data_IF_439899608235
#
_entry.id   IF_439899608235
#
_cell.length_a   1.000
_cell.length_b   1.000
_cell.length_c   1.000
_cell.angle_alpha   90.00
_cell.angle_beta   90.00
_cell.angle_gamma   90.00
#
_symmetry.space_group_name_H-M   'P 1'
#
loop_
_entity.id
_entity.type
_entity.pdbx_description
1 polymer ?
#
# COMPACT_ATOMS: atom_id res chain seq x y z
N UNK A 1 24.36 40.67 -29.61
CA UNK A 1 24.05 39.35 -29.82
C UNK A 1 23.78 38.58 -28.50
N UNK A 2 22.13 38.22 -28.51
CA UNK A 2 21.67 37.83 -27.63
C UNK A 2 21.30 36.15 -27.59
N UNK A 3 21.86 36.20 -26.00
CA UNK A 3 21.84 34.71 -25.62
C UNK A 3 20.46 34.23 -25.02
N UNK A 4 19.72 33.76 -25.57
CA UNK A 4 18.26 33.25 -25.03
C UNK A 4 18.74 31.98 -24.56
N UNK A 5 18.60 31.79 -22.72
CA UNK A 5 18.46 30.88 -22.13
C UNK A 5 17.36 30.18 -22.05
N UNK A 6 17.38 29.17 -22.98
CA UNK A 6 15.38 28.34 -22.60
C UNK A 6 15.75 27.14 -21.60
N UNK A 7 14.97 27.46 -20.78
CA UNK A 7 14.52 27.07 -19.65
C UNK A 7 13.46 25.47 -20.12
N UNK A 8 13.71 24.62 -21.01
CA UNK A 8 12.72 23.47 -21.05
C UNK A 8 13.00 22.72 -20.95
N UNK A 9 12.80 21.24 -20.95
CA UNK A 9 12.39 20.08 -20.62
C UNK A 9 13.90 19.37 -20.30
N UNK A 10 13.87 19.08 -18.75
CA UNK A 10 14.35 17.90 -17.60
C UNK A 10 13.55 16.80 -17.80
N UNK A 11 12.15 16.97 -18.62
CA UNK A 11 11.11 15.74 -18.28
C UNK A 11 10.91 14.19 -19.04
N UNK A 12 12.86 14.10 -19.74
CA UNK A 12 12.38 13.23 -20.75
C UNK A 12 13.77 11.88 -20.21
N UNK A 13 14.04 11.91 -19.04
CA UNK A 13 15.29 11.12 -18.87
C UNK A 13 14.79 10.13 -17.52
N UNK A 14 13.26 9.74 -17.75
CA UNK A 14 13.27 7.89 -17.26
C UNK A 14 12.35 6.92 -18.12
N UNK A 15 13.27 6.49 -19.27
CA UNK A 15 12.80 5.41 -20.12
C UNK A 15 14.05 4.51 -20.53
N UNK A 16 14.23 3.91 -19.64
CA UNK A 16 15.18 2.56 -19.90
C UNK A 16 15.61 1.98 -18.34
N UNK A 17 14.63 0.82 -18.24
CA UNK A 17 15.32 0.04 -17.45
C UNK A 17 14.00 -1.09 -17.68
N UNK A 18 13.67 -1.96 -18.95
CA UNK A 18 13.29 -3.03 -19.46
C UNK A 18 14.14 -3.74 -19.00
N UNK A 19 14.21 -4.81 -17.64
CA UNK A 19 14.99 -5.75 -16.99
C UNK A 19 14.00 -6.97 -17.70
N UNK A 20 14.73 -7.92 -18.33
CA UNK A 20 14.21 -9.07 -18.81
C UNK A 20 14.66 -10.15 -17.76
N UNK A 21 13.60 -11.27 -17.50
CA UNK A 21 13.71 -12.12 -17.02
C UNK A 21 13.77 -12.25 -15.63
N UNK A 22 12.44 -12.07 -14.80
CA UNK A 22 12.37 -12.79 -13.17
C UNK A 22 11.21 -13.75 -13.75
N UNK A 23 11.96 -15.09 -13.47
CA UNK A 23 10.99 -16.18 -13.56
C UNK A 23 10.15 -16.48 -12.68
N UNK A 24 9.37 -16.05 -13.18
CA UNK A 24 7.87 -15.80 -12.16
C UNK A 24 7.17 -17.73 -12.80
N UNK A 25 7.42 -18.15 -11.42
CA UNK A 25 7.33 -19.46 -11.16
C UNK A 25 5.39 -19.62 -11.20
N UNK A 26 5.20 -19.54 -12.63
CA UNK A 26 3.41 -19.93 -12.49
C UNK A 26 3.03 -21.19 -12.00
N UNK A 27 2.50 -20.96 -10.81
CA UNK A 27 2.50 -21.68 -9.65
C UNK A 27 1.16 -22.28 -10.70
N UNK A 28 0.95 -23.42 -11.22
CA UNK A 28 -0.15 -23.48 -12.32
C UNK A 28 -0.84 -24.41 -11.35
N UNK A 29 -2.31 -23.48 -10.93
CA UNK A 29 -3.78 -24.60 -11.00
C UNK A 29 -3.35 -25.82 -9.88
N UNK A 30 -2.64 -26.82 -10.10
CA UNK A 30 -3.02 -27.71 -9.10
C UNK A 30 -1.51 -27.91 -8.33
N UNK A 31 -0.71 -27.18 -8.21
CA UNK A 31 -0.16 -26.37 -6.95
C UNK A 31 -0.42 -25.50 -6.01
N UNK A 32 -1.57 -25.25 -5.95
CA UNK A 32 -1.72 -24.03 -5.09
C UNK A 32 -2.88 -25.25 -3.92
N UNK A 33 -2.72 -24.66 -3.15
CA UNK A 33 -3.27 -25.03 -2.01
C UNK A 33 -4.81 -24.82 -1.79
N UNK A 34 -5.72 -25.81 -1.84
CA UNK A 34 -6.79 -25.76 -2.27
C UNK A 34 -7.50 -24.98 -0.71
N UNK A 35 -7.59 -23.70 -0.68
CA UNK A 35 -8.39 -22.52 -0.08
C UNK A 35 -9.60 -23.24 -0.11
N UNK A 36 -10.25 -23.36 1.58
CA UNK A 36 -11.29 -24.56 1.77
C UNK A 36 -12.78 -23.35 1.52
N UNK A 37 -12.43 -22.65 0.68
CA UNK A 37 -13.93 -22.01 0.53
C UNK A 37 -14.81 -22.36 1.32
N UNK A 38 -15.52 -21.25 2.20
CA UNK A 38 -16.37 -20.69 3.17
C UNK A 38 -16.71 -21.96 3.93
N UNK A 39 -15.72 -22.92 4.11
CA UNK A 39 -16.88 -24.20 5.02
C UNK A 39 -15.98 -25.02 6.08
N UNK A 40 -14.87 -24.51 5.53
CA UNK A 40 -13.55 -24.79 6.82
C UNK A 40 -13.39 -24.00 7.81
N UNK A 41 -13.45 -24.91 9.26
CA UNK A 41 -13.22 -24.98 10.33
C UNK A 41 -11.77 -24.14 10.93
N UNK A 42 -10.70 -24.09 9.96
CA UNK A 42 -9.54 -23.33 10.69
C UNK A 42 -10.10 -21.75 9.50
N UNK A 43 -10.01 -20.59 10.07
CA UNK A 43 -10.65 -19.52 9.45
C UNK A 43 -9.19 -19.11 8.78
N UNK A 44 -9.32 -19.31 7.34
CA UNK A 44 -8.56 -18.46 6.89
C UNK A 44 -8.75 -16.99 6.40
N UNK A 45 -7.98 -16.26 6.34
CA UNK A 45 -7.65 -14.85 6.39
C UNK A 45 -7.58 -14.44 4.79
N UNK A 46 -8.99 -13.42 4.68
CA UNK A 46 -8.76 -12.82 3.71
C UNK A 46 -8.73 -11.71 3.46
N UNK A 47 -8.06 -10.95 2.70
CA UNK A 47 -8.09 -9.33 2.27
C UNK A 47 -7.70 -8.34 0.59
N UNK A 48 -8.58 -7.30 0.80
CA UNK A 48 -8.35 -6.89 -0.44
C UNK A 48 -7.10 -5.40 -0.13
N UNK A 49 -6.02 -5.43 -0.79
CA UNK A 49 -4.87 -4.47 -0.96
C UNK A 49 -5.47 -3.48 -1.71
N UNK A 50 -5.65 -2.25 -1.84
CA UNK A 50 -5.74 -1.26 -2.25
C UNK A 50 -5.01 0.20 -2.10
N UNK A 51 -4.19 0.66 -3.35
CA UNK A 51 -3.51 2.06 -3.22
C UNK A 51 -3.73 3.12 -3.95
N UNK A 52 -3.47 4.24 -3.99
CA UNK A 52 -3.45 5.49 -4.96
C UNK A 52 -5.27 5.46 -5.82
N UNK A 53 -5.80 6.23 -4.82
CA UNK A 53 -7.06 6.05 -5.22
C UNK A 53 -6.94 7.54 -5.58
N UNK A 54 -6.16 7.95 -5.45
CA UNK A 54 -6.32 9.44 -5.57
C UNK A 54 -7.45 10.62 -6.06
N UNK A 55 -8.41 10.37 -5.12
CA UNK A 55 -9.76 11.45 -5.11
C UNK A 55 -9.14 12.90 -5.35
N UNK A 56 -9.83 12.95 -6.02
CA UNK A 56 -9.45 14.82 -6.61
C UNK A 56 -10.72 15.34 -6.57
N UNK A 57 -10.82 16.76 -6.10
CA UNK A 57 -11.97 17.92 -6.37
C UNK A 57 -11.73 18.55 -7.61
N UNK A 58 -12.72 19.15 -8.07
CA UNK A 58 -12.70 20.37 -9.38
C UNK A 58 -12.10 21.23 -8.56
N UNK A 59 -10.73 21.28 -9.47
CA UNK A 59 -10.20 22.91 -9.45
C UNK A 59 -11.10 24.39 -9.42
N UNK A 60 -11.77 24.18 -10.20
CA UNK A 60 -12.69 25.51 -10.51
C UNK A 60 -14.03 25.61 -9.55
N UNK A 61 -14.16 24.43 -8.95
CA UNK A 61 -15.14 24.42 -7.90
C UNK A 61 -15.08 23.47 -6.70
N UNK A 62 -13.70 23.89 -5.90
CA UNK A 62 -12.89 23.08 -4.76
C UNK A 62 -14.00 22.51 -4.12
N UNK A 63 -15.00 22.76 -3.66
CA UNK A 63 -15.90 22.11 -2.83
C UNK A 63 -16.70 21.34 -2.97
N UNK A 64 -16.12 20.70 -4.32
CA UNK A 64 -17.07 19.48 -5.42
C UNK A 64 -15.84 18.58 -5.85
N UNK A 65 -16.43 17.35 -5.76
CA UNK A 65 -15.15 16.06 -6.39
C UNK A 65 -15.11 16.37 -7.88
N UNK A 66 -14.46 16.23 -8.59
CA UNK A 66 -14.91 15.94 -9.90
C UNK A 66 -15.07 14.60 -10.23
N UNK A 67 -16.12 14.96 -11.14
CA UNK A 67 -17.30 13.66 -11.63
C UNK A 67 -16.37 12.37 -12.06
N UNK A 68 -15.48 12.58 -12.93
CA UNK A 68 -14.57 11.36 -13.27
C UNK A 68 -14.09 10.95 -11.78
N UNK A 69 -13.16 11.52 -11.16
CA UNK A 69 -12.81 10.82 -9.94
C UNK A 69 -14.32 10.49 -8.82
N UNK A 70 -14.98 10.84 -8.99
CA UNK A 70 -15.96 10.57 -8.00
C UNK A 70 -16.65 9.23 -8.38
N UNK A 71 -16.79 8.95 -9.88
CA UNK A 71 -17.43 8.18 -10.55
C UNK A 71 -16.54 6.37 -10.03
N UNK A 72 -15.25 6.81 -10.79
CA UNK A 72 -14.40 5.73 -10.64
C UNK A 72 -13.84 5.53 -9.65
N UNK A 73 -14.11 6.07 -8.24
CA UNK A 73 -13.76 5.73 -6.92
C UNK A 73 -15.32 5.02 -6.58
N UNK A 74 -16.43 5.64 -6.32
CA UNK A 74 -17.55 5.09 -6.53
C UNK A 74 -17.40 3.66 -6.55
N UNK A 75 -16.97 3.25 -8.02
CA UNK A 75 -17.25 1.73 -8.79
C UNK A 75 -16.36 0.96 -8.12
N UNK A 76 -15.26 1.29 -7.49
CA UNK A 76 -14.02 0.83 -7.18
C UNK A 76 -14.33 0.00 -6.04
N UNK A 77 -14.88 0.76 -4.99
CA UNK A 77 -16.04 0.95 -3.45
C UNK A 77 -16.66 -0.47 -3.61
N UNK A 78 -17.78 -0.21 -5.05
CA UNK A 78 -18.60 -1.34 -4.94
C UNK A 78 -18.29 -2.27 -5.74
N UNK A 79 -17.26 -2.73 -6.33
CA UNK A 79 -16.78 -3.82 -6.94
C UNK A 79 -16.31 -4.65 -5.77
N UNK A 80 -15.56 -3.51 -4.44
CA UNK A 80 -14.69 -4.16 -3.45
C UNK A 80 -16.42 -5.21 -2.75
N UNK A 81 -17.34 -4.49 -2.54
CA UNK A 81 -18.66 -4.84 -1.40
C UNK A 81 -19.02 -5.67 -2.57
N UNK A 82 -19.03 -6.37 -3.91
CA UNK A 82 -19.61 -7.41 -4.47
C UNK A 82 -18.44 -8.68 -4.70
N UNK A 83 -17.68 -8.45 -4.30
CA UNK A 83 -16.42 -9.57 -4.81
C UNK A 83 -17.00 -11.07 -3.67
N UNK A 84 -17.00 -11.08 -2.65
CA UNK A 84 -17.25 -11.99 -1.52
C UNK A 84 -18.35 -12.87 -2.10
N UNK A 85 -17.67 -14.14 -2.39
CA UNK A 85 -18.28 -15.51 -2.91
C UNK A 85 -18.31 -15.44 -4.85
N UNK A 86 -17.58 -14.43 -5.46
CA UNK A 86 -17.77 -14.26 -6.54
C UNK A 86 -16.82 -15.77 -6.89
N UNK A 87 -16.90 -16.29 -8.08
CA UNK A 87 -16.21 -17.10 -8.65
C UNK A 87 -14.66 -16.79 -8.91
N UNK A 88 -13.60 -17.23 -8.16
CA UNK A 88 -12.31 -16.84 -9.24
C UNK A 88 -11.94 -17.82 -10.07
N UNK A 89 -11.89 -17.74 -11.85
CA UNK A 89 -11.33 -18.51 -12.68
C UNK A 89 -10.10 -19.55 -12.67
N UNK A 90 -10.45 -20.62 -13.04
CA UNK A 90 -9.34 -21.61 -12.94
C UNK A 90 -7.80 -21.06 -12.89
N UNK A 91 -7.76 -20.56 -14.32
CA UNK A 91 -6.51 -19.67 -14.83
C UNK A 91 -5.89 -18.67 -13.61
N UNK A 92 -7.21 -17.99 -12.79
CA UNK A 92 -6.79 -17.63 -11.98
C UNK A 92 -6.74 -18.13 -9.96
N UNK A 93 -6.42 -19.47 -10.66
CA UNK A 93 -6.24 -20.04 -9.07
C UNK A 93 -7.25 -21.16 -9.07
N UNK A 94 -8.44 -20.63 -9.18
CA UNK A 94 -10.05 -21.18 -9.01
C UNK A 94 -10.42 -20.94 -7.36
N UNK A 95 -11.58 -21.43 -7.40
CA UNK A 95 -12.07 -21.03 -5.99
C UNK A 95 -13.42 -19.95 -5.79
N UNK A 96 -13.33 -19.15 -4.80
CA UNK A 96 -14.32 -18.56 -4.85
C UNK A 96 -13.75 -17.13 -3.59
N UNK A 97 -14.18 -15.97 -4.35
CA UNK A 97 -13.21 -15.24 -3.06
C UNK A 97 -14.24 -15.23 -1.41
N UNK A 98 -13.03 -15.67 -0.55
CA UNK A 98 -13.52 -16.31 1.02
C UNK A 98 -13.99 -14.78 1.47
N UNK A 99 -14.40 -14.63 2.76
CA UNK A 99 -15.05 -13.89 4.05
C UNK A 99 -14.01 -12.68 4.17
N UNK A 100 -13.73 -11.64 3.46
CA UNK A 100 -12.82 -10.66 4.02
C UNK A 100 -12.88 -9.89 5.42
N UNK A 101 -11.85 -10.13 6.08
CA UNK A 101 -11.60 -9.53 6.93
C UNK A 101 -11.45 -7.90 6.66
N UNK A 102 -11.38 -7.46 5.76
CA UNK A 102 -10.73 -6.12 5.77
C UNK A 102 -10.24 -5.81 4.39
N UNK A 103 -10.06 -4.18 4.27
CA UNK A 103 -9.31 -3.37 3.16
C UNK A 103 -7.49 -3.14 3.45
N UNK A 104 -6.80 -3.34 2.64
CA UNK A 104 -5.92 -2.08 3.16
C UNK A 104 -5.41 -1.14 2.45
N UNK A 105 -5.20 -0.34 2.27
CA UNK A 105 -5.02 1.19 1.87
C UNK A 105 -3.81 1.22 1.52
N UNK A 106 -2.75 1.56 0.83
CA UNK A 106 -1.27 1.73 1.08
C UNK A 106 -0.94 3.23 0.87
N UNK A 107 -2.07 3.97 0.70
CA UNK A 107 -1.47 5.40 0.53
C UNK A 107 -2.68 6.35 -0.60
N UNK A 108 -1.80 7.22 -0.64
CA UNK A 108 -2.14 8.29 -1.90
C UNK A 108 -3.87 7.88 -1.93
N UNK A 109 -4.41 8.20 -0.77
CA UNK A 109 -5.86 8.70 -0.51
C UNK A 109 -6.50 9.81 -1.37
N UNK A 110 -6.06 11.02 -1.39
CA UNK A 110 -6.23 12.47 -2.35
C UNK A 110 -5.34 12.58 -2.54
N UNK A 111 -5.63 13.63 -3.74
CA UNK A 111 -4.48 14.02 -4.78
C UNK A 111 -3.96 15.40 -5.05
N UNK A 112 -3.93 16.17 -3.40
CA UNK A 112 -4.44 17.17 -3.78
C UNK A 112 -3.31 18.13 -1.80
N UNK A 113 -3.35 17.24 -1.35
CA UNK A 113 -2.81 17.59 -0.19
C UNK A 113 -0.81 17.70 0.00
N UNK A 114 -0.47 17.22 -1.01
CA UNK A 114 1.18 17.84 -1.47
C UNK A 114 0.95 19.21 -2.03
N UNK A 115 -0.02 19.99 -1.97
CA UNK A 115 0.42 21.29 -2.74
C UNK A 115 -0.10 22.09 -1.93
N UNK A 116 0.22 23.48 -1.42
CA UNK A 116 0.27 24.34 -1.03
C UNK A 116 -0.76 25.82 -1.62
N UNK A 117 -1.47 26.54 -0.48
CA UNK A 117 -1.68 27.81 -0.88
C UNK A 117 -3.26 27.54 -1.95
N UNK A 118 -3.66 28.67 -2.21
CA UNK A 118 -5.05 28.97 -3.09
C UNK A 118 -5.92 27.83 -2.89
N UNK A 119 -6.27 27.23 -3.79
CA UNK A 119 -7.56 26.43 -3.90
C UNK A 119 -7.62 25.30 -3.41
N UNK A 120 -6.18 25.07 -3.04
CA UNK A 120 -5.63 23.20 -2.38
C UNK A 120 -6.25 22.87 -0.95
N UNK A 121 -6.42 23.71 0.00
CA UNK A 121 -6.71 23.61 1.52
C UNK A 121 -8.49 23.06 1.05
N UNK A 122 -9.45 23.73 0.51
CA UNK A 122 -10.52 23.36 -0.15
C UNK A 122 -10.68 22.28 -0.64
N UNK A 123 -9.44 21.82 -1.65
CA UNK A 123 -9.76 20.66 -2.84
C UNK A 123 -9.38 19.41 -1.78
N UNK A 124 -8.35 19.22 -0.89
CA UNK A 124 -7.59 18.14 -0.06
C UNK A 124 -8.78 17.90 1.28
N UNK A 125 -9.55 18.85 1.60
CA UNK A 125 -10.97 18.72 2.67
C UNK A 125 -12.10 18.21 1.50
N UNK A 126 -12.49 18.62 0.18
CA UNK A 126 -13.32 17.69 -0.21
C UNK A 126 -13.37 16.59 -0.68
N UNK A 127 -11.63 15.77 -0.81
CA UNK A 127 -11.49 15.17 -1.42
C UNK A 127 -11.11 13.79 0.01
N UNK A 128 -11.10 14.59 1.15
CA UNK A 128 -10.49 13.64 1.91
C UNK A 128 -12.25 12.81 2.94
N UNK A 129 -13.18 14.14 2.76
CA UNK A 129 -14.38 14.27 3.01
C UNK A 129 -14.92 12.87 2.32
N UNK A 130 -14.92 13.02 0.87
CA UNK A 130 -15.15 11.77 0.09
C UNK A 130 -14.59 10.57 0.22
N UNK A 131 -13.49 10.54 0.47
CA UNK A 131 -12.70 9.29 0.77
C UNK A 131 -13.57 8.31 2.15
N UNK A 132 -13.90 9.30 3.13
CA UNK A 132 -14.14 9.02 4.01
C UNK A 132 -15.93 8.52 4.37
N UNK A 133 -16.78 9.22 3.60
CA UNK A 133 -17.96 8.50 3.17
C UNK A 133 -17.58 7.36 2.16
N UNK A 134 -16.76 7.30 1.50
CA UNK A 134 -17.02 5.84 0.76
C UNK A 134 -16.49 5.11 1.64
N UNK A 135 -15.07 5.15 2.11
CA UNK A 135 -14.61 4.03 2.78
C UNK A 135 -15.14 3.83 4.32
N UNK A 136 -15.58 4.76 5.08
CA UNK A 136 -15.60 4.86 6.36
C UNK A 136 -14.57 4.31 6.96
N UNK A 137 -15.11 3.90 7.99
CA UNK A 137 -13.68 3.20 9.12
C UNK A 137 -13.81 1.75 9.58
N UNK A 138 -15.19 1.54 10.21
CA UNK A 138 -15.48 0.22 10.50
C UNK A 138 -16.32 -0.85 9.66
N UNK A 139 -16.47 -0.50 8.32
CA UNK A 139 -17.03 -1.23 7.69
C UNK A 139 -18.81 -0.77 7.60
N UNK A 140 -19.42 0.14 8.58
CA UNK A 140 -20.65 0.29 9.06
C UNK A 140 -21.07 2.06 9.08
N UNK A 141 -19.74 2.73 8.45
CA UNK A 141 -19.85 3.99 9.04
C UNK A 141 -19.73 4.61 7.56
N UNK A 142 -19.59 3.81 6.33
CA UNK A 142 -19.09 4.67 5.01
C UNK A 142 -20.06 3.53 3.62
N UNK A 143 -19.56 3.43 2.74
CA UNK A 143 -20.54 2.59 1.60
C UNK A 143 -19.65 1.52 1.29
N UNK A 144 -18.87 1.24 1.53
CA UNK A 144 -17.88 0.00 2.18
C UNK A 144 -18.03 -0.84 3.53
N UNK A 145 -18.66 -1.84 2.84
CA UNK A 145 -19.20 -2.93 3.85
C UNK A 145 -18.11 -3.53 5.19
N UNK A 146 -16.46 -2.67 4.86
CA UNK A 146 -15.69 -3.72 5.77
C UNK A 146 -14.84 -2.86 6.20
N UNK A 147 -13.95 -3.07 6.80
CA UNK A 147 -13.38 -1.93 7.73
C UNK A 147 -12.07 -1.78 7.05
N UNK A 148 -11.35 -0.10 7.10
CA UNK A 148 -10.51 -0.07 6.08
C UNK A 148 -9.28 0.31 6.95
N UNK A 149 -7.83 -0.38 6.71
CA UNK A 149 -6.80 0.09 7.57
C UNK A 149 -5.80 1.08 6.57
N UNK A 150 -5.88 2.42 6.43
CA UNK A 150 -4.83 2.71 5.90
C UNK A 150 -3.58 3.39 6.35
N UNK A 151 -2.71 4.16 5.48
CA UNK A 151 -1.30 4.07 5.44
C UNK A 151 -1.90 5.53 4.71
N UNK A 152 -0.68 7.17 5.19
CA UNK A 152 -0.56 8.16 4.29
C UNK A 152 0.40 8.04 3.28
N UNK A 153 0.46 8.41 2.23
CA UNK A 153 1.14 8.42 0.92
C UNK A 153 1.71 10.16 0.75
N UNK A 154 2.18 10.46 -0.47
CA UNK A 154 3.29 11.08 -0.40
C UNK A 154 1.97 12.79 -0.92
N UNK A 155 1.00 12.50 -1.81
CA UNK A 155 -0.02 13.04 -1.80
C UNK A 155 -0.64 13.22 -1.09
N UNK A 156 -1.22 12.78 0.13
CA UNK A 156 -1.77 13.01 1.56
C UNK A 156 -0.71 14.17 2.25
N UNK A 157 0.36 14.14 2.51
CA UNK A 157 0.82 14.70 3.50
C UNK A 157 2.77 14.27 3.60
N UNK A 158 3.61 14.92 3.01
CA UNK A 158 4.82 14.01 2.90
C UNK A 158 5.56 14.77 3.88
N UNK A 159 5.02 15.60 4.91
CA UNK A 159 5.17 16.17 6.18
C UNK A 159 4.81 15.35 7.29
N UNK A 160 4.01 15.07 7.21
CA UNK A 160 2.70 14.82 8.08
C UNK A 160 2.07 15.75 8.63
N UNK A 161 1.90 17.02 8.59
CA UNK A 161 1.25 18.23 8.61
C UNK A 161 -0.03 18.55 8.08
N UNK A 162 -0.49 17.91 7.15
CA UNK A 162 -2.01 18.17 6.55
C UNK A 162 -3.10 17.31 7.48
N UNK A 163 -4.43 17.90 6.68
CA UNK A 163 -5.54 17.55 7.37
C UNK A 163 -5.79 16.16 7.14
N UNK A 164 -5.62 15.59 5.73
CA UNK A 164 -5.81 14.52 5.85
C UNK A 164 -4.74 13.39 6.60
N UNK A 165 -3.75 13.56 6.85
CA UNK A 165 -2.61 12.95 7.91
C UNK A 165 -3.85 12.98 9.58
N UNK A 166 -3.69 14.48 9.68
CA UNK A 166 -4.33 14.55 11.32
C UNK A 166 -6.06 13.72 11.50
N UNK A 167 -6.39 13.32 9.93
CA UNK A 167 -7.68 13.01 9.79
C UNK A 167 -7.29 11.40 10.27
N UNK A 168 -6.23 10.91 9.76
CA UNK A 168 -5.75 9.04 10.02
C UNK A 168 -5.77 9.31 11.45
N UNK A 169 -4.57 10.00 12.20
CA UNK A 169 -4.50 10.29 13.46
C UNK A 169 -5.73 10.06 14.30
N UNK A 170 -6.81 11.12 14.13
CA UNK A 170 -7.99 10.69 14.52
C UNK A 170 -8.97 9.61 14.41
N UNK A 171 -9.04 9.00 13.17
CA UNK A 171 -9.62 7.81 12.76
C UNK A 171 -8.70 6.50 13.54
N UNK A 172 -7.66 6.48 13.63
CA UNK A 172 -6.94 5.09 14.33
C UNK A 172 -7.45 5.51 16.03
N UNK A 173 -7.81 6.30 16.49
CA UNK A 173 -8.20 6.52 17.80
C UNK A 173 -9.59 5.67 17.79
N UNK A 174 -10.33 5.67 16.77
CA UNK A 174 -11.60 4.84 16.90
C UNK A 174 -11.85 3.90 16.16
N UNK A 175 -10.66 3.44 15.54
CA UNK A 175 -11.29 2.23 14.73
C UNK A 175 -10.97 1.27 15.49
N UNK A 176 -11.49 0.07 15.58
CA UNK A 176 -11.71 -1.11 15.97
C UNK A 176 -10.83 -2.46 15.56
N UNK A 177 -10.90 -2.94 16.42
CA UNK A 177 -9.29 -3.95 16.36
C UNK A 177 -8.19 -3.75 16.68
N UNK A 178 -7.29 -2.43 16.47
CA UNK A 178 -6.53 -2.35 16.87
C UNK A 178 -5.85 -2.77 18.06
N UNK A 179 -4.11 -3.44 18.23
CA UNK A 179 -3.47 -3.37 19.36
C UNK A 179 -2.85 -2.48 19.79
N UNK A 180 -1.80 -2.19 18.85
CA UNK A 180 -0.97 -0.83 19.27
C UNK A 180 -1.15 0.34 18.15
N UNK A 181 -0.64 1.45 19.03
CA UNK A 181 -0.78 2.46 18.22
C UNK A 181 0.42 3.62 18.61
N UNK A 182 1.32 3.91 17.71
CA UNK A 182 2.42 5.10 17.99
C UNK A 182 1.87 6.16 18.75
N UNK A 183 2.76 6.69 19.61
CA UNK A 183 2.84 7.71 20.22
C UNK A 183 2.32 8.88 19.60
N UNK A 184 2.62 9.39 18.07
CA UNK A 184 1.87 10.63 17.24
C UNK A 184 0.23 10.09 16.67
N UNK A 185 0.19 8.57 17.28
CA UNK A 185 -1.71 8.07 16.44
C UNK A 185 -1.07 7.32 15.17
N UNK A 186 -0.18 7.68 14.87
CA UNK A 186 -0.41 7.74 12.89
C UNK A 186 0.00 6.14 12.67
N UNK A 187 0.81 5.47 13.44
CA UNK A 187 1.60 4.09 12.97
C UNK A 187 0.99 2.87 13.88
N UNK A 188 0.49 1.74 12.89
CA UNK A 188 -0.70 0.87 14.31
C UNK A 188 -0.32 -0.01 13.72
N UNK A 189 -0.99 -1.67 14.75
CA UNK A 189 -0.61 -2.74 14.09
C UNK A 189 -2.08 -3.31 15.02
N UNK A 190 -2.61 -4.28 14.19
CA UNK A 190 -3.40 -5.16 14.61
C UNK A 190 -3.51 -6.80 13.95
N UNK A 191 -4.35 -7.67 14.54
CA UNK A 191 -4.48 -8.92 14.71
C UNK A 191 -5.42 -9.50 13.35
N UNK A 192 -5.35 -10.26 12.68
CA UNK A 192 -6.81 -10.99 12.06
C UNK A 192 -6.20 -12.26 12.42
N UNK A 193 -6.54 -13.09 13.36
CA UNK A 193 -6.26 -14.70 13.84
C UNK A 193 -4.93 -14.40 14.32
N UNK A 194 -4.15 -15.44 13.79
CA UNK A 194 -2.51 -15.76 14.06
C UNK A 194 -1.73 -14.76 12.66
N UNK A 195 -2.46 -13.63 12.37
CA UNK A 195 -1.41 -13.11 11.30
C UNK A 195 -1.42 -11.72 12.19
N UNK A 196 -0.18 -11.14 11.93
CA UNK A 196 -0.08 -9.98 12.60
C UNK A 196 0.55 -8.82 12.04
N UNK A 197 -0.29 -7.93 11.50
CA UNK A 197 -0.72 -6.62 10.61
C UNK A 197 0.00 -5.24 11.39
N UNK A 198 0.99 -4.55 10.35
CA UNK A 198 1.47 -3.32 10.72
C UNK A 198 1.36 -2.34 9.57
N UNK A 199 0.83 -1.06 9.58
CA UNK A 199 0.48 0.03 9.19
C UNK A 199 1.90 1.09 9.32
N UNK A 200 2.41 1.23 8.64
CA UNK A 200 3.11 2.57 8.94
C UNK A 200 4.02 3.89 7.83
N UNK A 201 3.07 3.97 8.05
CA UNK A 201 2.97 5.35 6.76
C UNK A 201 3.46 5.41 5.29
N UNK A 202 4.10 6.76 5.36
CA UNK A 202 4.53 7.09 3.81
C UNK A 202 6.23 6.21 3.56
N UNK A 203 7.22 6.07 4.69
CA UNK A 203 8.31 5.02 4.46
C UNK A 203 8.24 4.68 6.25
N UNK A 204 9.25 4.10 5.83
CA UNK A 204 9.70 3.68 7.46
C UNK A 204 11.00 3.91 7.64
N UNK A 205 10.79 4.68 8.78
CA UNK A 205 12.76 5.20 9.61
C UNK A 205 12.49 6.51 10.69
N UNK A 206 13.12 7.21 11.16
CA UNK A 206 13.12 8.33 12.33
C UNK A 206 13.72 9.69 11.49
N UNK A 207 13.30 10.71 12.03
CA UNK A 207 13.85 11.92 12.44
C UNK A 207 14.41 11.97 13.84
N UNK A 208 15.13 12.95 13.55
CA UNK A 208 15.82 14.01 14.89
C UNK A 208 17.01 15.28 14.71
N UNK A 209 17.47 15.56 15.78
CA UNK A 209 18.44 16.47 15.66
C UNK A 209 19.71 16.15 14.80
N UNK A 210 19.76 14.78 15.41
CA UNK A 210 21.27 13.72 15.11
C UNK A 210 21.29 13.17 13.76
N UNK A 211 20.73 13.54 12.81
CA UNK A 211 20.70 12.73 11.71
C UNK A 211 19.88 13.49 10.46
N UNK A 212 20.54 13.10 9.22
CA UNK A 212 20.38 14.01 8.01
C UNK A 212 18.91 13.96 8.13
N UNK A 213 18.48 15.49 7.16
CA UNK A 213 16.71 15.51 7.07
C UNK A 213 16.35 14.77 6.33
N UNK A 214 15.36 13.83 6.27
CA UNK A 214 14.69 13.37 5.37
C UNK A 214 13.52 13.87 4.33
N UNK A 215 13.28 13.69 2.81
CA UNK A 215 12.36 14.04 1.99
C UNK A 215 11.37 13.93 2.38
N UNK A 216 10.51 12.85 2.85
CA UNK A 216 9.32 12.27 3.76
C UNK A 216 9.92 13.20 4.78
N UNK A 217 8.87 12.80 6.17
CA UNK A 217 8.92 12.91 7.24
C UNK A 217 8.66 11.54 7.91
N UNK A 218 9.08 10.03 8.21
CA UNK A 218 8.64 9.23 8.71
C UNK A 218 8.09 9.10 9.47
N UNK A 219 7.71 10.35 10.26
CA UNK A 219 6.69 9.83 11.91
C UNK A 219 7.11 9.12 13.14
N UNK A 220 8.59 8.69 12.71
CA UNK A 220 9.19 7.91 13.65
C UNK A 220 8.86 6.37 13.76
N UNK A 221 8.00 6.02 12.36
CA UNK A 221 7.71 4.46 12.13
C UNK A 221 8.45 3.73 12.96
N UNK A 222 9.67 3.52 12.20
CA UNK A 222 11.04 2.47 12.50
C UNK A 222 11.02 2.39 14.68
N UNK A 223 10.62 3.04 14.92
CA UNK A 223 10.48 3.22 16.39
C UNK A 223 9.51 2.52 17.27
N UNK A 224 8.16 3.16 16.39
CA UNK A 224 7.26 2.32 16.59
C UNK A 224 7.44 0.29 15.89
N UNK A 225 7.71 0.20 14.92
CA UNK A 225 8.02 -0.80 14.56
C UNK A 225 8.96 -2.13 15.56
N UNK A 226 9.60 -1.28 15.76
CA UNK A 226 10.99 -2.60 16.98
C UNK A 226 10.04 -2.67 17.79
N UNK A 227 9.65 -2.01 18.62
CA UNK A 227 8.49 -1.68 20.11
C UNK A 227 7.02 -2.96 19.61
N UNK A 228 6.48 -2.51 18.68
CA UNK A 228 5.56 -3.35 17.92
C UNK A 228 5.99 -5.17 17.88
N UNK A 229 7.17 -5.15 17.01
CA UNK A 229 7.37 -6.32 16.89
C UNK A 229 8.31 -7.18 18.24
N UNK A 230 8.62 -6.55 19.03
CA UNK A 230 9.05 -6.67 20.37
C UNK A 230 7.83 -7.29 21.19
N UNK A 231 6.97 -6.48 21.27
CA UNK A 231 5.58 -6.62 21.89
C UNK A 231 5.01 -7.57 21.62
N UNK A 232 4.99 -7.79 19.89
CA UNK A 232 4.32 -9.66 19.60
C UNK A 232 4.86 -10.45 19.95
N UNK A 233 6.09 -10.90 20.49
CA UNK A 233 7.00 -11.59 21.72
C UNK A 233 7.19 -13.02 20.49
N UNK A 234 6.46 -13.54 19.79
CA UNK A 234 6.64 -14.57 18.66
C UNK A 234 7.01 -14.34 17.60
N UNK A 235 8.98 -14.91 17.40
CA UNK A 235 9.32 -14.54 15.70
C UNK A 235 8.96 -15.29 14.68
N UNK A 236 8.43 -16.59 14.93
CA UNK A 236 7.82 -17.27 14.17
C UNK A 236 6.25 -16.55 13.28
N UNK A 237 5.62 -15.97 14.85
CA UNK A 237 4.44 -15.78 14.12
C UNK A 237 4.44 -14.16 12.45
N UNK A 238 3.02 -15.30 11.36
CA UNK A 238 3.66 -14.18 10.37
C UNK A 238 3.26 -12.73 10.76
N UNK A 239 3.75 -12.05 9.96
CA UNK A 239 3.75 -10.43 9.48
C UNK A 239 3.42 -9.81 8.46
N UNK A 240 2.44 -9.07 8.61
CA UNK A 240 2.53 -8.21 7.16
C UNK A 240 2.93 -6.91 7.11
N UNK A 241 3.66 -6.32 6.60
CA UNK A 241 4.01 -5.10 6.78
C UNK A 241 3.57 -3.82 5.64
N UNK A 242 2.68 -3.03 5.67
CA UNK A 242 2.11 -1.94 4.41
C UNK A 242 2.76 -0.68 4.80
N UNK A 243 3.77 0.35 3.77
CA UNK A 243 3.78 1.26 3.75
C UNK A 243 4.33 2.06 2.52
N UNK A 244 3.80 3.20 1.96
CA UNK A 244 3.40 3.41 0.39
C UNK A 244 4.60 3.18 -0.01
N UNK A 245 5.99 4.01 0.13
CA UNK A 245 6.92 3.90 -0.95
C UNK A 245 7.53 2.51 -0.77
N UNK A 246 8.50 2.69 -2.13
CA UNK A 246 8.96 1.41 -2.54
C UNK A 246 10.49 1.18 -1.66
N UNK A 247 10.39 -0.19 -1.56
CA UNK A 247 11.50 -0.96 -0.47
C UNK A 247 12.98 -0.85 -1.63
N UNK A 248 12.92 -1.23 -2.81
CA UNK A 248 14.26 -1.79 -3.44
C UNK A 248 14.79 -0.57 -4.25
N UNK A 249 14.40 0.44 -4.51
CA UNK A 249 14.76 1.28 -5.31
C UNK A 249 15.65 2.23 -3.90
N UNK A 250 15.68 2.19 -3.04
CA UNK A 250 16.06 2.90 -2.33
C UNK A 250 16.88 2.33 -0.90
N UNK A 251 17.17 0.95 -1.07
CA UNK A 251 17.94 -0.03 -0.80
C UNK A 251 19.37 -0.18 -1.28
N UNK A 252 20.31 1.32 -1.49
CA UNK A 252 21.41 1.30 -1.91
C UNK A 252 22.30 0.94 -0.68
N UNK A 253 23.91 1.23 -0.43
CA UNK A 253 24.47 0.72 0.68
C UNK A 253 25.09 2.20 0.86
N UNK A 254 24.90 2.03 2.12
CA UNK A 254 24.91 3.00 3.50
C UNK A 254 26.01 2.85 4.20
N UNK A 255 26.90 4.08 4.50
CA UNK A 255 27.80 3.84 5.34
C UNK A 255 28.13 5.24 6.33
N UNK A 256 27.31 6.18 5.75
CA UNK A 256 27.60 7.76 6.21
C UNK A 256 26.48 8.38 5.33
N UNK A 257 26.04 9.58 5.69
CA UNK A 257 24.98 10.54 5.29
C UNK A 257 25.97 11.29 3.70
N UNK A 258 25.18 11.08 2.75
CA UNK A 258 25.57 11.68 1.44
C UNK A 258 24.58 12.94 1.04
N UNK A 259 24.81 13.82 0.34
CA UNK A 259 23.96 15.37 0.10
C UNK A 259 22.80 14.67 -0.68
N UNK A 260 23.20 14.03 -1.56
CA UNK A 260 22.44 13.04 -2.54
C UNK A 260 21.11 12.39 -1.86
N UNK A 261 21.24 11.73 -0.72
CA UNK A 261 20.08 11.27 -0.18
C UNK A 261 18.88 12.28 0.18
N UNK A 262 19.22 13.56 0.57
CA UNK A 262 17.96 14.41 0.63
C UNK A 262 17.20 14.78 0.31
N UNK A 263 17.47 14.14 -1.48
CA UNK A 263 16.41 14.04 -2.54
C UNK A 263 15.52 12.90 -2.65
N UNK A 264 16.15 11.83 -1.99
CA UNK A 264 15.66 10.35 -2.24
C UNK A 264 14.59 10.33 -1.23
N UNK A 265 13.59 9.57 -1.68
CA UNK A 265 12.03 9.79 -0.74
C UNK A 265 12.22 8.95 0.78
N UNK A 266 13.02 7.80 0.39
CA UNK A 266 13.60 7.13 1.66
C UNK A 266 14.90 7.16 1.60
N UNK A 267 15.08 7.71 2.70
CA UNK A 267 16.52 7.65 2.69
C UNK A 267 17.24 6.06 3.55
N UNK A 268 18.37 5.84 2.45
CA UNK A 268 19.19 4.71 3.00
C UNK A 268 19.46 4.30 4.03
N UNK A 269 20.13 4.84 5.16
CA UNK A 269 20.08 4.47 6.90
C UNK A 269 18.82 3.53 7.17
N UNK A 270 17.63 4.46 6.64
CA UNK A 270 16.29 4.08 7.34
C UNK A 270 16.14 3.20 6.34
N UNK A 271 15.94 2.77 5.28
CA UNK A 271 15.82 1.40 4.48
C UNK A 271 16.98 0.10 5.13
N UNK A 272 17.97 0.15 5.16
CA UNK A 272 18.70 -0.86 6.00
C UNK A 272 18.36 -1.06 7.41
N UNK A 273 17.96 0.06 8.37
CA UNK A 273 17.51 -0.59 9.22
C UNK A 273 16.22 -1.26 9.55
N UNK A 274 14.95 -0.77 8.50
CA UNK A 274 14.17 -1.25 8.52
C UNK A 274 14.31 -2.86 8.22
N UNK A 275 15.04 -3.25 7.42
CA UNK A 275 15.41 -4.62 6.83
C UNK A 275 16.35 -5.27 8.16
N UNK A 276 17.20 -4.40 8.88
CA UNK A 276 17.71 -5.34 9.78
C UNK A 276 17.16 -5.55 11.16
N UNK A 277 16.11 -4.53 10.65
CA UNK A 277 14.63 -4.64 12.73
C UNK A 277 13.67 -5.84 11.87
N UNK A 278 13.34 -6.20 10.69
CA UNK A 278 12.68 -7.45 10.61
C UNK A 278 13.55 -8.73 10.18
N UNK A 279 14.77 -8.65 10.17
CA UNK A 279 15.34 -9.72 9.44
C UNK A 279 14.72 -10.76 10.66
N UNK A 280 15.14 -10.58 12.02
CA UNK A 280 15.04 -11.68 12.83
C UNK A 280 13.54 -12.68 13.05
N UNK A 281 12.07 -11.79 12.13
CA UNK A 281 11.01 -11.47 12.04
C UNK A 281 10.38 -12.87 11.26
N UNK A 282 9.42 -13.73 11.24
CA UNK A 282 8.74 -14.22 9.59
C UNK A 282 7.54 -12.93 8.93
N UNK A 283 8.23 -12.18 8.54
CA UNK A 283 7.83 -11.26 7.53
C UNK A 283 7.89 -11.96 6.37
N UNK A 284 6.01 -12.29 6.42
CA UNK A 284 5.98 -12.78 5.15
C UNK A 284 5.81 -11.96 3.67
N UNK A 285 5.79 -10.86 3.77
CA UNK A 285 4.85 -9.73 2.97
C UNK A 285 4.70 -8.48 3.23
N UNK A 286 5.46 -7.67 2.24
CA UNK A 286 5.45 -6.13 2.04
C UNK A 286 4.57 -5.72 1.05
N UNK A 287 3.27 -4.65 1.64
CA UNK A 287 2.55 -4.45 0.57
C UNK A 287 2.77 -2.76 0.79
N UNK A 288 2.79 -2.21 -0.53
CA UNK A 288 2.96 -0.63 -1.19
C UNK A 288 2.32 -0.66 -2.11
N UNK A 289 2.96 0.98 -2.44
CA UNK A 289 1.90 1.57 -3.88
C UNK A 289 3.13 2.76 -4.50
N UNK A 290 2.62 3.80 -4.65
CA UNK A 290 3.47 5.01 -5.13
C UNK A 290 3.84 4.94 -6.66
N UNK A 291 4.30 4.16 -7.39
CA UNK A 291 4.67 3.60 -8.78
C UNK A 291 3.54 3.80 -9.37
N UNK A 292 2.50 3.82 -9.41
CA UNK A 292 1.73 3.44 -10.45
C UNK A 292 1.10 2.47 -11.21
N UNK A 293 2.06 1.09 -10.48
CA UNK A 293 2.22 0.09 -11.95
C UNK A 293 2.35 -0.80 -10.61
N UNK A 294 1.58 -1.92 -11.35
CA UNK A 294 2.36 -3.71 -10.56
C UNK A 294 3.56 -4.11 -10.98
N UNK A 295 4.05 -4.30 -9.65
CA UNK A 295 5.42 -4.96 -9.40
C UNK A 295 5.68 -5.32 -8.12
N UNK A 296 5.89 -7.02 -8.52
CA UNK A 296 5.96 -8.14 -7.43
C UNK A 296 7.58 -8.44 -7.46
N UNK A 297 7.81 -8.97 -6.81
CA UNK A 297 9.52 -9.28 -5.93
C UNK A 297 10.00 -9.58 -4.76
N UNK A 298 10.91 -10.69 -4.98
CA UNK A 298 11.63 -11.05 -3.19
C UNK A 298 12.84 -10.11 -2.76
N UNK A 299 12.95 -9.69 -2.08
CA UNK A 299 13.32 -8.41 -1.40
C UNK A 299 14.39 -8.82 -0.13
N UNK A 300 15.57 -8.68 -0.34
CA UNK A 300 16.56 -9.66 0.37
C UNK A 300 17.57 -7.77 1.46
N UNK A 301 16.78 -6.53 1.15
CA UNK A 301 17.90 -5.83 1.62
C UNK A 301 18.71 -4.85 0.84
N UNK A 302 18.70 -5.62 -0.45
CA UNK A 302 18.98 -5.11 -1.45
C UNK A 302 18.38 -4.01 -2.22
N UNK A 303 19.25 -3.22 -3.48
CA UNK A 303 18.63 -2.54 -4.85
C UNK A 303 17.95 -3.29 -6.00
N UNK A 304 18.40 -4.49 -5.87
CA UNK A 304 18.18 -5.67 -7.03
C UNK A 304 16.43 -6.65 -6.43
N UNK A 305 16.09 -6.48 -6.91
CA UNK A 305 14.88 -7.62 -6.99
C UNK A 305 15.45 -9.03 -7.47
N UNK A 306 14.60 -9.51 -6.36
CA UNK A 306 15.16 -11.11 -6.29
C UNK A 306 13.74 -11.94 -6.62
N UNK A 307 14.58 -13.11 -7.02
CA UNK A 307 13.12 -14.02 -7.06
C UNK A 307 13.15 -14.26 -5.62
N UNK A 308 11.41 -15.08 -5.31
CA UNK A 308 10.69 -15.11 -3.76
C UNK A 308 11.76 -16.20 -3.15
N UNK A 309 12.60 -17.07 -3.99
CA UNK A 309 13.46 -18.46 -3.14
C UNK A 309 14.66 -18.09 -2.38
N UNK A 310 14.97 -16.58 -2.97
CA UNK A 310 16.46 -15.94 -2.29
C UNK A 310 16.02 -14.62 -1.66
N UNK A 311 14.71 -14.15 -1.31
CA UNK A 311 14.00 -13.24 -1.10
C UNK A 311 14.44 -13.68 0.87
N UNK A 312 13.85 -12.74 1.39
CA UNK A 312 13.66 -12.42 2.71
C UNK A 312 12.24 -11.54 3.31
N UNK A 313 12.04 -10.90 2.52
CA UNK A 313 10.48 -10.47 2.32
C UNK A 313 9.68 -10.64 0.78
N UNK A 314 8.70 -10.61 0.89
CA UNK A 314 7.81 -10.88 -0.44
C UNK A 314 7.20 -9.44 -0.55
N UNK A 315 7.52 -9.05 -1.88
CA UNK A 315 6.85 -7.39 -2.10
C UNK A 315 6.09 -7.23 -3.28
N UNK A 316 5.10 -6.28 -2.44
CA UNK A 316 3.94 -6.59 -3.54
C UNK A 316 3.40 -5.45 -3.70
N UNK A 317 3.77 -4.37 -4.98
CA UNK A 317 3.17 -3.34 -5.65
C UNK A 317 1.61 -3.28 -5.92
N UNK A 318 1.18 -2.73 -5.57
CA UNK A 318 -0.32 -1.91 -6.37
C UNK A 318 -0.19 -1.04 -7.48
N UNK A 319 -0.96 -1.41 -8.31
CA UNK A 319 -1.47 -0.70 -9.46
C UNK A 319 -2.25 0.73 -8.96
N UNK A 320 -2.45 1.68 -9.91
CA UNK A 320 -3.85 2.46 -9.22
C UNK A 320 -4.90 1.83 -8.86
N UNK A 321 -5.92 1.79 -7.75
CA UNK A 321 -7.11 1.40 -7.91
C UNK A 321 -8.07 2.12 -8.41
N UNK A 322 -7.82 3.39 -7.90
CA UNK A 322 -8.94 4.31 -8.61
C UNK A 322 -8.71 5.61 -9.42
N UNK A 323 -7.15 6.16 -9.47
CA UNK A 323 -6.92 7.12 -9.79
C UNK A 323 -7.95 8.00 -11.40
N UNK A 324 -8.21 9.00 -11.53
CA UNK A 324 -8.99 9.44 -12.56
C UNK A 324 -8.36 9.65 -13.42
N UNK A 325 -6.86 9.44 -13.83
CA UNK A 325 -5.95 9.44 -15.20
C UNK A 325 -6.04 8.41 -15.88
N UNK A 326 -7.01 7.35 -16.22
CA UNK A 326 -7.12 6.37 -15.95
C UNK A 326 -8.48 5.36 -16.38
N UNK A 327 -8.40 4.47 -16.88
CA UNK A 327 -9.57 3.20 -17.29
C UNK A 327 -8.65 1.71 -16.57
N UNK A 328 -7.77 1.66 -17.03
CA UNK A 328 -6.76 0.48 -16.23
C UNK A 328 -6.83 0.28 -15.03
N UNK A 329 -7.04 -0.09 -14.25
CA UNK A 329 -6.28 -0.04 -12.72
C UNK A 329 -7.00 -1.43 -11.92
N UNK A 330 -6.29 -1.27 -10.70
CA UNK A 330 -6.18 -2.94 -10.53
C UNK A 330 -5.53 -2.92 -9.00
N UNK A 331 -6.55 -4.00 -8.03
CA UNK A 331 -6.17 -3.86 -6.69
C UNK A 331 -5.73 -5.28 -6.49
N UNK A 332 -4.86 -6.41 -5.42
CA UNK A 332 -4.53 -7.56 -4.95
C UNK A 332 -5.50 -8.09 -3.79
N UNK A 333 -6.10 -8.67 -4.25
CA UNK A 333 -6.98 -10.12 -3.42
C UNK A 333 -5.89 -10.93 -2.42
N UNK A 334 -6.22 -11.31 -1.07
CA UNK A 334 -5.26 -11.90 -0.45
C UNK A 334 -5.74 -12.72 0.31
N UNK A 335 -4.92 -14.40 0.37
CA UNK A 335 -5.97 -15.27 1.29
C UNK A 335 -4.58 -16.01 1.84
N UNK A 336 -4.82 -15.90 2.98
CA UNK A 336 -3.74 -16.66 3.94
C UNK A 336 -4.41 -17.93 4.75
N UNK A 337 -3.93 -19.13 4.36
CA UNK A 337 -4.32 -20.43 5.11
C UNK A 337 -3.08 -20.16 6.50
N UNK A 338 -3.26 -21.56 7.57
CA UNK A 338 -2.34 -21.68 8.26
C UNK A 338 -0.84 -22.31 7.78
N UNK A 339 -0.65 -22.25 6.87
CA UNK A 339 0.33 -22.77 5.61
C UNK A 339 0.82 -22.29 4.32
N UNK A 340 0.30 -21.22 4.36
CA UNK A 340 0.11 -20.58 2.82
C UNK A 340 -0.29 -19.19 2.38
N UNK A 341 0.20 -18.40 1.79
CA UNK A 341 0.17 -17.21 1.77
C UNK A 341 -0.22 -17.19 -0.10
N UNK A 342 -1.27 -16.68 -0.49
CA UNK A 342 -1.57 -16.54 -1.76
C UNK A 342 -2.07 -14.87 -2.27
N UNK A 343 -1.71 -14.47 -3.46
CA UNK A 343 -1.96 -13.17 -3.57
C UNK A 343 -2.38 -13.40 -5.29
N UNK A 344 -3.72 -12.55 -5.92
CA UNK A 344 -4.34 -12.47 -6.55
C UNK A 344 -4.79 -10.63 -7.26
N UNK A 345 -4.50 -10.87 -8.60
CA UNK A 345 -4.79 -9.93 -8.82
C UNK A 345 -6.31 -9.75 -9.81
N UNK A 346 -7.38 -8.39 -9.18
CA UNK A 346 -8.47 -7.63 -9.79
C UNK A 346 -7.98 -6.49 -10.84
N UNK A 347 -8.18 -6.48 -12.12
CA UNK A 347 -8.04 -5.71 -12.56
C UNK A 347 -9.89 -5.10 -13.52
N UNK A 348 -9.21 -3.64 -14.14
CA UNK A 348 -10.32 -3.53 -14.94
C UNK A 348 -9.43 -2.76 -15.95
N UNK A 349 -10.04 -2.35 -17.25
CA UNK A 349 -9.98 -1.65 -18.42
C UNK A 349 -10.54 -0.72 -18.28
N UNK A 350 -11.61 0.01 -18.27
CA UNK A 350 -12.89 0.56 -18.28
C UNK A 350 -13.29 1.48 -16.83
N UNK A 351 -12.26 1.58 -15.74
CA UNK A 351 -12.59 2.29 -14.66
C UNK A 351 -13.61 1.52 -13.72
N UNK A 352 -13.70 0.28 -13.93
CA UNK A 352 -14.66 -0.28 -13.10
C UNK A 352 -16.03 -0.69 -13.57
N UNK A 353 -16.07 -0.08 -14.61
CA UNK A 353 -17.69 -0.51 -15.11
C UNK A 353 -17.58 -2.05 -15.50
N UNK A 354 -16.34 -2.83 -15.80
CA UNK A 354 -16.43 -4.10 -15.51
C UNK A 354 -14.70 -4.79 -14.97
N UNK A 355 -14.65 -5.54 -13.97
CA UNK A 355 -13.80 -6.45 -13.70
C UNK A 355 -13.31 -7.80 -14.24
N UNK A 356 -12.25 -7.92 -14.51
CA UNK A 356 -11.87 -9.61 -14.46
C UNK A 356 -10.70 -10.30 -13.20
N UNK A 357 -10.56 -11.41 -13.00
CA UNK A 357 -8.73 -11.71 -12.32
C UNK A 357 -7.89 -11.51 -13.32
N UNK A 358 -6.78 -11.36 -13.39
CA UNK A 358 -5.54 -11.53 -14.02
C UNK A 358 -5.20 -13.26 -13.44
N UNK A 359 -4.25 -13.25 -14.86
CA UNK A 359 -4.00 -14.67 -14.81
C UNK A 359 -2.65 -14.64 -14.29
N UNK A 360 -2.27 -14.31 -13.19
CA UNK A 360 -1.28 -14.02 -12.20
C UNK A 360 -1.72 -14.59 -10.70
N UNK A 361 -1.18 -15.62 -10.34
CA UNK A 361 -1.20 -16.10 -8.71
C UNK A 361 -0.15 -15.92 -8.05
N UNK A 362 0.35 -15.53 -6.97
CA UNK A 362 1.44 -15.39 -6.05
C UNK A 362 1.18 -16.34 -4.98
N UNK A 363 2.15 -17.46 -4.60
CA UNK A 363 1.74 -18.49 -3.95
C UNK A 363 3.08 -18.59 -2.78
N UNK A 364 3.02 -19.22 -1.85
CA UNK A 364 4.21 -19.06 -1.00
C UNK A 364 3.48 -20.04 0.07
N UNK A 365 4.81 -20.93 0.54
CA UNK A 365 4.40 -21.46 1.95
C UNK A 365 4.88 -20.53 3.10
N UNK A 366 4.23 -20.94 4.36
CA UNK A 366 4.44 -20.11 5.32
C UNK A 366 4.44 -20.98 7.03
#
# INVERSE_FOLDING_TARGET
>A
MVVHTNLFSRRQALLSAAGLTASVAKLRGEELPTFLGAGSAAADIAFCFVTDTHYLADKKNPDSMDPQSARICRRLVNTLNGLVGERIPAEAGAGKVSRMSGIIHGGDLVDSADKRGGVYPRMHATEFAAFEADYGLNGSDGILHYPVFEVYGNHDGPQGDTLVVKGIQSRNRRRNGIKNVSANGLHYSWDWGNLHLINLGIVVGQSGPDLQRRRYNPMDSLRFLKHDLQKMGDANRPVVITQHIDLARYSVPYSEDKEEFLHMEWHPQDVKSFHETVAPFHVIANFFGHTHRRDIFGWNGTSQRQPFNHADIDAFNGDNSSHFNGGKQAFLYVELSKTHLVVREVVTKDAWVSHQWADQVWAKKI
#
